data_IF_678293333321
#
_entry.id   IF_678293333321
#
_cell.length_a   1.000
_cell.length_b   1.000
_cell.length_c   1.000
_cell.angle_alpha   90.00
_cell.angle_beta   90.00
_cell.angle_gamma   90.00
#
_symmetry.space_group_name_H-M   'P 1'
#
loop_
_entity.id
_entity.type
_entity.pdbx_description
1 polymer ?
#
# COMPACT_ATOMS: atom_id res chain seq x y z
N UNK A 1 -7.05 -1.49 25.26
CA UNK A 1 -6.75 -2.76 25.20
C UNK A 1 -7.89 -3.76 25.67
N UNK A 2 -7.91 -3.72 26.56
CA UNK A 2 -8.57 -4.87 27.50
C UNK A 2 -10.24 -4.53 27.34
N UNK A 3 -10.73 -3.53 26.93
CA UNK A 3 -11.85 -2.54 26.40
C UNK A 3 -12.32 -3.47 25.05
N UNK A 4 -10.94 -3.41 23.86
CA UNK A 4 -11.46 -4.00 22.82
C UNK A 4 -11.22 -5.27 22.72
N UNK A 5 -10.70 -6.17 23.49
CA UNK A 5 -10.56 -7.41 23.13
C UNK A 5 -12.15 -8.17 24.18
N UNK A 6 -12.29 -7.18 25.43
CA UNK A 6 -13.42 -7.93 25.79
C UNK A 6 -14.70 -7.59 24.56
N UNK A 7 -15.03 -6.53 23.80
CA UNK A 7 -15.89 -5.93 23.22
C UNK A 7 -16.00 -6.82 21.77
N UNK A 8 -14.42 -7.54 21.48
CA UNK A 8 -14.62 -8.46 20.44
C UNK A 8 -14.56 -9.66 20.47
N UNK A 9 -15.08 -10.22 21.93
CA UNK A 9 -14.92 -11.62 22.44
C UNK A 9 -16.44 -11.29 22.36
N UNK A 10 -17.32 -10.55 22.67
CA UNK A 10 -18.54 -9.96 23.14
C UNK A 10 -19.02 -10.12 21.76
N UNK A 11 -18.57 -9.71 20.32
CA UNK A 11 -19.50 -9.54 19.15
C UNK A 11 -19.06 -10.49 18.13
N UNK A 12 -17.86 -11.39 18.72
CA UNK A 12 -17.33 -12.54 17.55
C UNK A 12 -16.76 -11.78 16.21
N UNK A 13 -16.08 -10.28 16.26
CA UNK A 13 -15.30 -9.82 15.30
C UNK A 13 -14.31 -9.30 16.29
N UNK A 14 -13.75 -9.05 15.11
CA UNK A 14 -12.34 -7.84 15.38
C UNK A 14 -12.88 -6.43 15.56
N UNK A 15 -12.25 -5.61 16.75
CA UNK A 15 -12.45 -4.30 16.51
C UNK A 15 -11.17 -3.69 16.53
N UNK A 16 -11.50 -2.37 15.54
CA UNK A 16 -10.07 -1.96 15.34
C UNK A 16 -9.79 -1.02 16.36
N UNK A 17 -8.30 -0.75 16.98
CA UNK A 17 -8.16 0.18 18.10
C UNK A 17 -6.80 0.76 17.31
N UNK A 18 -7.32 2.04 18.00
CA UNK A 18 -6.20 3.06 17.99
C UNK A 18 -6.37 4.35 19.68
N UNK A 19 -5.00 4.51 19.38
CA UNK A 19 -4.93 5.45 21.13
C UNK A 19 -3.50 6.28 20.83
N UNK A 20 -4.28 7.38 21.54
CA UNK A 20 -3.08 8.49 22.52
C UNK A 20 -3.03 8.72 23.60
N UNK A 21 -2.47 9.75 23.81
CA UNK A 21 -1.95 9.86 25.59
C UNK A 21 -3.62 10.51 26.18
N UNK A 22 -4.87 10.69 24.81
CA UNK A 22 -5.92 11.23 25.79
C UNK A 22 -7.27 10.66 25.20
N UNK A 23 -6.53 9.59 23.91
CA UNK A 23 -8.17 8.98 23.25
C UNK A 23 -7.77 7.49 23.11
N UNK A 24 -8.95 7.27 23.37
CA UNK A 24 -9.04 5.70 22.96
C UNK A 24 -10.11 5.19 22.31
N UNK A 25 -9.62 5.06 21.08
CA UNK A 25 -10.92 4.85 19.50
C UNK A 25 -10.99 3.86 18.90
N UNK A 26 -12.34 3.40 19.40
CA UNK A 26 -12.91 2.24 19.03
C UNK A 26 -13.59 1.72 17.60
N UNK A 27 -13.27 0.83 16.74
CA UNK A 27 -13.65 0.96 15.54
C UNK A 27 -14.50 -0.46 15.44
N UNK A 28 -16.10 -0.71 16.06
CA UNK A 28 -16.96 -1.85 15.81
C UNK A 28 -17.56 -1.67 14.52
N UNK A 29 -17.60 -3.13 14.26
CA UNK A 29 -18.45 -3.00 13.26
C UNK A 29 -19.86 -3.00 13.78
N UNK A 30 -21.00 -3.10 12.53
CA UNK A 30 -22.35 -2.68 12.81
C UNK A 30 -22.75 -2.49 14.45
N UNK A 31 -21.49 -1.21 14.84
CA UNK A 31 -22.22 -0.66 16.33
C UNK A 31 -23.74 -0.14 16.79
N UNK A 32 -24.27 0.31 15.75
CA UNK A 32 -26.12 0.40 16.21
C UNK A 32 -26.91 -1.04 16.56
N UNK A 33 -26.42 -2.14 15.80
CA UNK A 33 -26.96 -3.36 16.16
C UNK A 33 -26.15 -4.09 17.73
N UNK A 34 -25.28 -3.81 18.00
CA UNK A 34 -24.55 -4.26 19.16
C UNK A 34 -24.47 -3.29 20.33
N UNK A 35 -25.06 -1.85 20.30
CA UNK A 35 -24.78 -0.61 21.09
C UNK A 35 -24.98 -1.23 22.42
N UNK A 36 -26.33 -1.51 22.84
CA UNK A 36 -26.43 -1.94 24.39
C UNK A 36 -26.24 -3.21 24.97
N UNK A 37 -24.99 -3.93 24.20
CA UNK A 37 -24.90 -5.13 24.61
C UNK A 37 -22.82 -4.64 25.29
N UNK A 38 -22.59 -3.42 24.52
CA UNK A 38 -20.99 -2.93 24.71
C UNK A 38 -21.05 -1.82 25.38
N UNK A 39 -22.54 -1.25 25.64
CA UNK A 39 -22.16 -0.21 26.79
C UNK A 39 -22.44 -1.22 28.06
N UNK A 40 -22.96 -2.04 28.22
CA UNK A 40 -22.89 -2.79 29.18
C UNK A 40 -21.81 -3.58 30.03
N UNK A 41 -21.14 -3.69 28.32
CA UNK A 41 -19.63 -4.89 28.96
C UNK A 41 -18.97 -3.60 29.10
N UNK A 42 -18.96 -2.09 29.04
CA UNK A 42 -18.10 -1.25 28.67
C UNK A 42 -18.45 -1.00 30.58
N UNK A 43 -19.65 -0.82 31.32
CA UNK A 43 -20.04 -0.52 32.73
C UNK A 43 -19.48 -1.58 33.46
N UNK A 44 -19.43 -2.86 33.01
CA UNK A 44 -19.19 -4.36 33.52
C UNK A 44 -17.72 -4.06 33.91
N UNK A 45 -16.98 -3.52 32.76
CA UNK A 45 -15.43 -3.85 32.90
C UNK A 45 -14.89 -3.18 33.77
N UNK A 46 -15.46 -1.48 33.69
CA UNK A 46 -15.45 -0.73 34.86
C UNK A 46 -15.54 -0.75 36.41
N UNK A 47 -16.68 -1.82 36.43
CA UNK A 47 -17.12 -2.02 37.83
C UNK A 47 -16.34 -3.33 38.35
N UNK A 48 -16.42 -4.06 37.41
CA UNK A 48 -15.00 -5.63 38.06
C UNK A 48 -13.62 -5.52 38.27
N UNK A 49 -13.52 -6.23 39.29
CA UNK A 49 -11.99 -6.31 39.47
C UNK A 49 -11.64 -7.49 38.89
N UNK A 50 -10.42 -7.16 38.26
CA UNK A 50 -9.57 -7.95 37.56
C UNK A 50 -8.10 -8.08 38.18
N UNK A 51 -7.30 -9.80 37.52
CA UNK A 51 -6.35 -9.37 37.80
C UNK A 51 -5.97 -9.45 36.28
N UNK A 52 -5.24 -8.35 36.33
CA UNK A 52 -4.50 -7.61 35.29
C UNK A 52 -3.75 -8.30 34.35
N UNK A 53 -2.62 -9.03 35.39
CA UNK A 53 -1.46 -9.70 35.06
C UNK A 53 -2.22 -10.20 34.43
N UNK A 54 -2.42 -11.47 34.60
CA UNK A 54 -3.37 -12.40 34.27
C UNK A 54 -3.88 -12.62 33.00
N UNK A 55 -4.86 -11.38 33.61
CA UNK A 55 -5.66 -11.22 31.92
C UNK A 55 -4.77 -10.92 30.46
N UNK A 56 -3.20 -10.23 30.89
CA UNK A 56 -2.10 -9.85 30.26
C UNK A 56 -1.31 -11.05 29.71
N UNK A 57 -1.10 -11.42 30.60
CA UNK A 57 -0.61 -12.90 30.42
C UNK A 57 -1.74 -14.15 29.64
N UNK A 58 -2.94 -13.72 29.54
CA UNK A 58 -3.67 -14.83 28.30
C UNK A 58 -4.04 -14.18 27.37
N UNK A 59 -3.32 -12.78 27.13
CA UNK A 59 -3.93 -12.15 25.97
C UNK A 59 -3.22 -11.74 25.00
N UNK A 60 -1.78 -11.11 25.48
CA UNK A 60 -0.28 -10.90 25.21
C UNK A 60 -0.29 -10.90 23.88
N UNK A 61 -0.62 -12.50 23.10
CA UNK A 61 -0.25 -13.30 22.18
C UNK A 61 -1.14 -12.26 20.98
N UNK A 62 -2.42 -11.62 21.85
CA UNK A 62 -3.19 -11.24 20.63
C UNK A 62 -2.44 -9.38 20.07
N UNK A 63 -1.78 -9.38 21.03
CA UNK A 63 -1.73 -7.74 20.79
C UNK A 63 -0.33 -7.33 20.02
N UNK A 64 -0.68 -6.29 19.24
CA UNK A 64 0.36 -6.35 17.94
C UNK A 64 1.69 -5.65 18.40
N UNK A 65 2.00 -4.58 19.79
CA UNK A 65 3.50 -4.90 20.27
C UNK A 65 4.12 -5.57 21.08
N UNK A 66 3.69 -6.43 21.76
CA UNK A 66 3.74 -7.71 22.39
C UNK A 66 4.54 -9.11 21.20
N UNK A 67 4.06 -8.71 20.38
CA UNK A 67 4.26 -9.43 19.00
C UNK A 67 5.64 -8.92 18.61
N UNK A 68 5.89 -8.15 17.84
CA UNK A 68 7.11 -6.88 17.98
C UNK A 68 8.31 -6.65 19.15
N UNK A 69 7.80 -7.00 20.22
CA UNK A 69 8.69 -7.23 21.44
C UNK A 69 9.09 -8.55 21.09
N UNK A 70 8.42 -9.64 21.15
CA UNK A 70 8.86 -11.14 20.73
C UNK A 70 10.10 -11.09 19.83
N UNK A 71 10.09 -10.35 18.55
CA UNK A 71 10.31 -10.33 17.32
C UNK A 71 12.07 -9.41 18.20
N UNK A 72 11.89 -8.93 18.46
CA UNK A 72 13.13 -7.69 19.37
C UNK A 72 14.17 -8.62 20.07
N UNK A 73 13.28 -9.36 21.12
CA UNK A 73 14.02 -10.12 22.27
C UNK A 73 14.77 -11.55 21.53
N UNK A 74 13.55 -11.83 20.52
CA UNK A 74 14.15 -12.96 19.98
C UNK A 74 15.60 -12.76 18.91
N UNK A 75 15.42 -11.77 18.36
CA UNK A 75 16.57 -11.01 17.60
C UNK A 75 17.77 -10.81 18.36
N UNK A 76 17.81 -10.13 19.92
CA UNK A 76 18.70 -10.50 21.26
C UNK A 76 19.39 -11.64 21.11
N UNK A 77 18.15 -12.73 21.47
CA UNK A 77 18.89 -14.27 21.95
C UNK A 77 19.46 -14.94 20.41
N UNK A 78 19.76 -14.27 19.25
CA UNK A 78 20.02 -14.99 18.52
C UNK A 78 19.03 -15.72 17.52
N UNK A 79 18.38 -16.19 18.27
CA UNK A 79 16.86 -16.79 17.78
C UNK A 79 16.45 -16.97 16.20
N UNK A 80 16.26 -15.38 16.02
CA UNK A 80 15.89 -14.70 15.08
C UNK A 80 17.11 -14.22 14.11
N UNK A 81 17.70 -14.58 12.89
CA UNK A 81 18.03 -13.34 12.15
C UNK A 81 18.04 -12.27 12.11
N UNK A 82 19.03 -11.18 12.11
CA UNK A 82 18.64 -9.56 12.27
C UNK A 82 17.94 -8.93 10.98
N UNK A 83 18.45 -9.57 9.73
CA UNK A 83 18.00 -8.84 8.50
C UNK A 83 17.21 -9.37 7.82
N UNK A 84 16.21 -10.26 8.52
CA UNK A 84 15.09 -10.93 7.91
C UNK A 84 13.95 -10.26 7.93
N UNK A 85 13.06 -9.59 6.75
CA UNK A 85 11.72 -9.02 6.78
C UNK A 85 10.98 -9.97 7.28
N UNK A 86 9.92 -10.33 8.26
CA UNK A 86 8.82 -11.31 9.23
C UNK A 86 7.49 -11.03 8.84
N UNK A 87 7.28 -11.75 7.60
CA UNK A 87 5.85 -11.19 7.17
C UNK A 87 4.41 -11.66 8.31
N UNK A 88 3.63 -11.06 7.96
CA UNK A 88 2.61 -10.71 8.69
C UNK A 88 2.04 -12.25 9.22
N UNK A 89 2.00 -13.18 8.52
CA UNK A 89 1.54 -14.79 8.34
C UNK A 89 2.48 -15.71 9.06
N UNK A 90 4.07 -15.38 8.94
CA UNK A 90 5.25 -15.90 9.95
C UNK A 90 4.93 -15.50 11.11
N UNK A 91 4.57 -14.30 11.20
CA UNK A 91 4.92 -14.21 12.89
C UNK A 91 3.72 -14.69 13.88
N UNK A 92 2.90 -15.38 13.51
CA UNK A 92 2.31 -16.81 13.88
C UNK A 92 2.85 -17.75 14.47
N UNK A 93 3.51 -18.41 13.10
CA UNK A 93 4.56 -19.38 13.74
C UNK A 93 5.52 -19.41 14.64
N UNK A 94 6.28 -17.92 14.59
CA UNK A 94 7.66 -17.66 15.53
C UNK A 94 6.81 -17.35 16.47
N UNK A 95 5.52 -17.32 16.97
CA UNK A 95 5.07 -16.90 18.47
C UNK A 95 4.96 -18.61 18.64
N UNK A 96 4.42 -19.75 17.91
CA UNK A 96 4.11 -21.06 18.29
C UNK A 96 5.58 -21.53 18.61
N UNK A 97 6.54 -21.34 18.22
CA UNK A 97 7.84 -21.81 17.82
C UNK A 97 8.48 -21.58 19.01
N UNK A 98 7.96 -20.13 20.10
CA UNK A 98 9.05 -19.58 21.02
C UNK A 98 7.93 -19.93 22.31
N UNK A 99 6.66 -20.28 22.24
CA UNK A 99 5.87 -20.26 23.64
C UNK A 99 6.75 -20.94 24.71
N UNK A 100 6.03 -20.67 25.82
CA UNK A 100 6.89 -20.89 26.96
C UNK A 100 8.46 -21.32 26.60
N UNK A 101 8.98 -20.69 25.97
CA UNK A 101 10.94 -20.49 26.02
C UNK A 101 11.22 -19.69 26.64
N UNK A 102 12.17 -19.16 27.46
CA UNK A 102 13.16 -18.71 28.19
C UNK A 102 13.07 -16.97 27.15
N UNK A 103 12.66 -16.77 25.67
CA UNK A 103 12.77 -15.73 24.65
C UNK A 103 11.36 -15.40 24.79
N UNK A 104 10.25 -15.82 25.03
CA UNK A 104 9.00 -15.47 25.23
C UNK A 104 8.47 -15.68 26.44
N UNK A 105 9.35 -15.70 27.69
CA UNK A 105 9.47 -15.49 29.22
C UNK A 105 9.97 -13.94 29.34
N UNK A 106 11.47 -13.62 28.74
CA UNK A 106 11.72 -12.34 28.55
C UNK A 106 11.01 -11.07 27.90
N UNK A 107 10.37 -11.84 26.60
CA UNK A 107 9.79 -10.80 25.92
C UNK A 107 8.24 -10.37 26.57
N UNK A 108 7.57 -11.31 26.96
CA UNK A 108 6.21 -10.76 28.16
C UNK A 108 6.59 -10.25 29.42
N UNK A 109 7.65 -10.21 29.81
CA UNK A 109 8.23 -9.47 31.27
C UNK A 109 8.45 -8.30 30.68
N UNK A 110 9.78 -7.89 29.52
CA UNK A 110 9.57 -6.38 28.82
C UNK A 110 8.49 -5.83 28.48
N UNK A 111 7.35 -6.44 27.63
CA UNK A 111 6.13 -6.06 27.78
C UNK A 111 5.19 -5.60 28.69
N UNK A 112 5.47 -6.54 30.10
CA UNK A 112 4.47 -6.06 30.85
C UNK A 112 5.26 -4.85 31.98
N UNK A 113 6.48 -4.70 31.70
CA UNK A 113 7.36 -3.69 32.63
C UNK A 113 8.14 -2.60 31.73
N UNK A 114 7.90 -2.39 30.54
CA UNK A 114 8.44 -1.72 29.86
C UNK A 114 7.66 -0.76 28.48
N UNK A 115 6.21 -1.58 28.43
CA UNK A 115 5.19 -1.70 26.91
C UNK A 115 3.87 -0.89 27.22
N UNK A 116 3.92 -1.24 29.14
CA UNK A 116 2.12 -1.25 29.85
C UNK A 116 2.60 -0.52 31.38
N UNK A 117 1.94 0.11 31.91
CA UNK A 117 1.68 0.56 33.22
C UNK A 117 0.32 -0.14 34.01
N UNK A 118 1.04 -1.39 34.80
CA UNK A 118 -0.34 -1.66 35.24
C UNK A 118 -0.80 -1.23 36.77
N UNK A 119 -0.45 -0.15 37.61
CA UNK A 119 -0.30 -0.04 38.43
C UNK A 119 -0.92 1.07 38.55
N UNK A 120 -0.48 2.31 37.30
CA UNK A 120 -1.65 3.15 36.90
C UNK A 120 -3.01 2.83 36.45
N UNK A 121 -3.02 1.57 35.56
CA UNK A 121 -4.11 1.14 35.26
C UNK A 121 -5.51 0.87 36.77
N UNK A 122 -4.79 -0.32 37.45
CA UNK A 122 -5.46 -0.95 38.62
C UNK A 122 -6.05 0.52 39.29
N UNK A 123 -4.88 1.70 39.92
CA UNK A 123 -5.55 2.83 40.41
C UNK A 123 -6.45 3.65 39.69
N UNK A 124 -6.57 3.53 38.61
CA UNK A 124 -7.91 4.57 37.56
C UNK A 124 -8.87 3.86 37.43
N UNK A 125 -9.03 2.09 37.40
CA UNK A 125 -9.99 1.33 37.43
C UNK A 125 -10.74 1.59 38.93
N UNK A 126 -10.03 1.08 39.92
CA UNK A 126 -9.98 1.66 41.73
C UNK A 126 -10.74 2.82 41.96
N UNK A 127 -10.60 3.82 41.01
CA UNK A 127 -10.70 5.43 41.06
C UNK A 127 -12.61 5.13 40.35
N UNK A 128 -13.05 4.86 39.54
CA UNK A 128 -14.19 4.41 38.85
C UNK A 128 -14.81 3.49 39.67
N UNK A 129 -14.57 2.19 40.52
CA UNK A 129 -15.01 1.57 41.24
C UNK A 129 -15.26 2.08 42.61
N UNK A 130 -14.61 2.91 42.93
CA UNK A 130 -15.03 4.04 44.43
C UNK A 130 -15.59 5.08 43.97
N UNK A 131 -16.15 5.56 42.73
CA UNK A 131 -17.17 6.93 42.05
C UNK A 131 -16.14 8.22 42.32
N UNK A 132 -15.29 7.85 42.53
CA UNK A 132 -14.11 9.24 42.21
C UNK A 132 -14.02 9.51 40.91
N UNK A 133 -13.98 8.81 39.84
CA UNK A 133 -14.77 8.98 38.41
C UNK A 133 -15.81 8.37 37.73
N UNK A 134 -16.67 9.59 37.49
CA UNK A 134 -17.70 9.51 36.60
C UNK A 134 -17.47 8.85 35.31
N UNK A 135 -18.06 7.82 34.60
CA UNK A 135 -17.95 7.25 33.40
C UNK A 135 -19.65 7.76 32.79
N UNK A 136 -19.18 8.54 32.25
CA UNK A 136 -20.85 8.91 31.32
C UNK A 136 -21.03 8.31 29.68
N UNK A 137 -21.54 7.95 29.42
CA UNK A 137 -21.98 6.91 27.84
C UNK A 137 -22.78 7.51 27.64
N UNK A 138 -22.17 8.69 25.90
CA UNK A 138 -23.20 9.42 25.07
C UNK A 138 -23.10 9.01 23.78
N UNK A 139 -24.30 8.83 23.23
CA UNK A 139 -24.64 8.53 21.74
C UNK A 139 -24.94 9.94 21.08
N UNK A 140 -24.31 10.75 20.07
CA UNK A 140 -24.53 11.58 19.53
C UNK A 140 -24.36 11.48 17.87
N UNK A 141 -25.11 12.38 17.51
CA UNK A 141 -25.27 11.67 15.93
C UNK A 141 -24.25 12.70 14.69
N UNK A 142 -23.68 14.11 15.87
CA UNK A 142 -22.57 14.47 15.56
C UNK A 142 -21.20 14.04 16.20
N UNK A 143 -20.06 14.36 16.21
CA UNK A 143 -18.83 14.07 16.81
C UNK A 143 -18.56 15.17 17.42
N UNK A 144 -18.38 15.33 19.07
CA UNK A 144 -18.11 16.02 19.94
C UNK A 144 -16.64 17.37 19.38
N UNK A 145 -16.39 18.22 19.47
CA UNK A 145 -15.07 18.86 19.34
C UNK A 145 -13.67 18.49 19.38
N UNK A 146 -13.58 17.15 20.86
CA UNK A 146 -12.41 16.81 21.28
C UNK A 146 -12.58 15.62 20.18
N UNK A 147 -13.73 14.74 20.06
CA UNK A 147 -14.15 13.82 19.32
C UNK A 147 -13.72 13.99 17.75
N UNK A 148 -13.90 15.29 17.10
CA UNK A 148 -13.31 16.08 15.87
C UNK A 148 -12.20 15.89 16.01
N UNK A 149 -11.71 16.48 16.70
CA UNK A 149 -9.98 16.75 16.65
C UNK A 149 -9.59 15.49 16.97
N UNK A 150 -9.67 14.44 17.55
CA UNK A 150 -9.12 12.67 17.38
C UNK A 150 -9.37 12.21 16.47
N UNK A 151 -10.41 12.29 15.59
CA UNK A 151 -10.75 11.52 14.52
C UNK A 151 -9.94 12.60 13.05
N UNK A 152 -9.87 13.91 13.12
CA UNK A 152 -8.87 14.49 12.59
C UNK A 152 -7.24 14.09 12.59
N UNK A 153 -6.66 13.82 13.87
CA UNK A 153 -5.61 13.33 14.12
C UNK A 153 -5.36 11.87 13.60
N UNK A 154 -6.66 10.80 13.49
CA UNK A 154 -6.49 9.97 12.77
C UNK A 154 -6.37 9.69 11.61
N UNK A 155 -7.01 10.78 10.44
CA UNK A 155 -6.75 10.98 8.84
C UNK A 155 -5.47 11.71 9.01
N UNK A 156 -5.18 12.94 10.01
CA UNK A 156 -3.71 12.93 9.78
C UNK A 156 -2.09 12.34 10.33
N UNK A 157 -2.33 11.53 10.94
CA UNK A 157 -1.27 10.17 10.99
C UNK A 157 -1.49 9.22 9.79
N UNK A 158 -0.68 9.82 9.11
CA UNK A 158 -0.43 9.01 7.72
C UNK A 158 -1.10 7.39 7.17
N UNK A 159 -1.85 7.37 7.08
CA UNK A 159 -2.57 6.48 6.56
C UNK A 159 -1.98 4.93 6.23
N UNK A 160 -2.23 4.19 7.12
CA UNK A 160 -1.19 2.87 7.46
C UNK A 160 -2.19 1.80 6.87
N UNK A 161 -2.62 2.02 5.43
CA UNK A 161 -2.69 1.51 4.27
C UNK A 161 -2.79 0.13 4.83
N UNK A 162 -3.40 -0.87 4.61
CA UNK A 162 -2.52 -2.65 4.51
C UNK A 162 -1.55 -2.84 3.42
N UNK A 163 -0.61 -3.36 3.41
CA UNK A 163 -0.03 -3.18 2.69
C UNK A 163 -0.50 -4.33 0.84
N UNK A 164 -1.95 -5.07 1.78
CA UNK A 164 -2.62 -5.69 0.68
C UNK A 164 -3.84 -4.94 -0.29
N UNK A 165 -3.85 -3.32 0.83
CA UNK A 165 -4.59 -1.82 -0.02
C UNK A 165 -3.45 -0.65 -0.99
N UNK A 166 -2.43 -1.18 -0.11
CA UNK A 166 -1.09 -0.32 -0.90
C UNK A 166 -0.71 -0.22 -2.32
N UNK A 167 -0.54 -1.86 -2.73
CA UNK A 167 -0.27 -2.37 -4.05
C UNK A 167 -1.32 -2.66 -4.32
N UNK A 168 -2.83 -2.81 -3.94
CA UNK A 168 -3.77 -2.23 -5.27
C UNK A 168 -4.13 -0.57 -5.44
N UNK A 169 -3.82 0.01 -4.55
CA UNK A 169 -3.74 1.86 -4.56
C UNK A 169 -2.81 1.96 -5.86
N UNK A 170 -0.90 1.66 -5.87
CA UNK A 170 -0.01 1.93 -6.86
C UNK A 170 -0.29 0.95 -7.86
N UNK A 171 -1.07 0.06 -8.43
CA UNK A 171 -1.31 -0.92 -8.84
C UNK A 171 -2.52 0.32 -9.59
N UNK A 172 -3.53 0.67 -9.11
CA UNK A 172 -4.20 1.27 -10.11
C UNK A 172 -3.65 2.54 -10.46
N UNK A 173 -3.46 3.34 -9.69
CA UNK A 173 -2.61 4.63 -9.49
C UNK A 173 -1.71 4.52 -11.23
N UNK A 174 -0.88 3.63 -11.23
CA UNK A 174 0.46 2.81 -12.58
C UNK A 174 -0.52 2.71 -13.82
N UNK A 175 -2.23 2.08 -13.69
CA UNK A 175 -2.71 1.92 -14.64
C UNK A 175 -3.39 3.20 -15.62
N UNK A 176 -3.85 4.01 -14.59
CA UNK A 176 -4.07 5.28 -14.64
C UNK A 176 -3.42 6.00 -15.40
N UNK A 177 -2.06 6.48 -14.69
CA UNK A 177 -0.37 6.82 -14.84
C UNK A 177 -0.60 6.34 -16.77
N UNK A 178 -0.37 5.35 -16.43
CA UNK A 178 0.26 4.62 -17.81
C UNK A 178 -0.35 5.10 -19.19
N UNK A 179 -2.02 4.96 -19.12
CA UNK A 179 -3.08 5.83 -19.94
C UNK A 179 -2.92 6.89 -20.56
N UNK A 180 -2.87 7.65 -19.10
CA UNK A 180 -2.83 8.91 -19.33
C UNK A 180 -1.52 9.67 -19.89
N UNK A 181 -0.86 9.05 -20.12
CA UNK A 181 1.00 9.37 -20.11
C UNK A 181 0.72 9.91 -21.78
N UNK A 182 1.46 10.72 -21.95
CA UNK A 182 1.79 11.54 -23.41
C UNK A 182 2.64 10.65 -24.62
N UNK A 183 2.70 10.98 -25.43
CA UNK A 183 3.66 9.98 -26.48
C UNK A 183 3.31 10.96 -27.28
N UNK A 184 4.28 10.99 -28.72
CA UNK A 184 4.46 10.93 -30.19
C UNK A 184 4.12 9.60 -30.71
N UNK A 185 3.00 9.81 -31.22
CA UNK A 185 3.09 8.94 -32.24
C UNK A 185 3.26 9.40 -33.80
N UNK A 186 3.98 8.52 -34.41
CA UNK A 186 4.08 9.00 -35.92
C UNK A 186 4.47 7.63 -36.91
N UNK A 187 3.83 7.91 -38.23
CA UNK A 187 3.61 7.10 -39.22
C UNK A 187 5.39 6.71 -39.96
N UNK A 188 5.32 5.76 -40.07
CA UNK A 188 6.69 5.26 -41.04
C UNK A 188 6.76 5.25 -42.66
N UNK A 189 5.52 4.55 -42.69
CA UNK A 189 4.94 4.69 -44.13
C UNK A 189 4.86 6.04 -44.94
N UNK A 190 4.13 6.87 -44.56
CA UNK A 190 3.48 7.90 -45.46
C UNK A 190 5.10 9.13 -45.04
N UNK A 191 5.41 9.13 -43.46
CA UNK A 191 6.09 10.33 -43.08
C UNK A 191 5.83 11.47 -43.12
N UNK A 192 4.43 11.65 -43.20
CA UNK A 192 3.85 12.96 -42.93
C UNK A 192 3.37 12.99 -41.95
N UNK A 193 2.45 12.21 -41.52
CA UNK A 193 1.64 12.50 -40.21
C UNK A 193 2.66 12.27 -38.74
N UNK A 194 1.89 12.83 -38.23
CA UNK A 194 2.46 12.55 -36.11
C UNK A 194 1.34 12.86 -35.58
N UNK A 195 0.86 12.94 -34.67
CA UNK A 195 0.16 13.50 -33.37
C UNK A 195 1.02 13.01 -32.09
N UNK A 196 0.30 14.14 -30.71
CA UNK A 196 0.89 13.73 -29.44
C UNK A 196 -0.37 13.91 -29.01
N UNK A 197 -0.80 12.94 -27.98
CA UNK A 197 -1.76 12.06 -27.48
C UNK A 197 -1.22 10.73 -26.32
N UNK A 198 -2.53 11.02 -25.54
CA UNK A 198 -2.39 9.94 -24.14
C UNK A 198 -2.45 8.61 -24.93
N UNK A 199 -1.59 7.36 -23.98
CA UNK A 199 -1.87 6.51 -24.32
C UNK A 199 -3.60 5.79 -24.73
N UNK A 200 -3.87 6.30 -23.53
CA UNK A 200 -5.39 5.62 -23.64
C UNK A 200 -6.09 6.30 -25.35
N UNK A 201 -5.98 6.85 -26.22
CA UNK A 201 -6.52 7.26 -27.04
C UNK A 201 -6.36 6.07 -28.60
N UNK A 202 -5.27 5.86 -27.91
CA UNK A 202 -5.29 4.84 -29.22
C UNK A 202 -5.13 3.38 -28.55
N UNK A 203 -5.44 2.51 -27.61
CA UNK A 203 -5.61 1.14 -27.22
C UNK A 203 -7.04 0.63 -27.95
N UNK A 204 -7.61 1.13 -29.31
CA UNK A 204 -8.84 0.58 -29.25
C UNK A 204 -8.46 0.36 -31.12
N UNK A 205 -7.88 1.45 -31.65
CA UNK A 205 -7.25 1.64 -33.20
C UNK A 205 -6.02 2.24 -33.54
N UNK A 206 -5.01 1.90 -34.28
CA UNK A 206 -3.39 2.47 -33.77
C UNK A 206 -3.55 2.87 -35.40
N UNK A 207 -4.50 3.90 -36.45
CA UNK A 207 -3.88 3.99 -37.55
C UNK A 207 -3.94 5.43 -38.04
N UNK A 208 -2.56 5.28 -39.05
CA UNK A 208 -2.49 7.11 -39.47
C UNK A 208 -3.71 7.79 -40.50
N UNK A 209 -4.24 8.47 -39.53
CA UNK A 209 -5.01 9.44 -40.24
C UNK A 209 -4.78 10.21 -41.56
N UNK A 210 -3.81 9.91 -41.62
CA UNK A 210 -3.37 10.55 -42.93
C UNK A 210 -3.43 9.49 -44.35
N UNK A 211 -3.05 8.11 -43.87
CA UNK A 211 -3.34 6.92 -44.82
C UNK A 211 -3.17 5.55 -44.88
N UNK A 212 -4.13 5.53 -43.28
CA UNK A 212 -4.93 4.14 -43.25
C UNK A 212 -3.89 3.23 -42.58
N UNK A 213 -2.65 3.31 -42.46
CA UNK A 213 -1.46 2.61 -42.01
C UNK A 213 -1.26 2.16 -40.91
N UNK A 214 -1.13 1.00 -40.52
CA UNK A 214 -0.68 0.46 -39.16
C UNK A 214 1.01 0.71 -39.10
N UNK A 215 1.53 0.99 -39.81
CA UNK A 215 2.81 1.26 -39.69
C UNK A 215 3.07 2.47 -38.70
N UNK A 216 2.87 2.56 -37.09
CA UNK A 216 3.14 3.63 -36.41
C UNK A 216 4.40 3.31 -35.28
N UNK A 217 5.22 4.31 -35.45
CA UNK A 217 6.11 3.85 -33.89
C UNK A 217 5.20 5.42 -32.94
N UNK A 218 6.02 5.10 -31.71
CA UNK A 218 5.72 5.60 -30.69
C UNK A 218 7.14 5.80 -29.80
N UNK A 219 7.17 7.47 -29.42
CA UNK A 219 8.15 7.47 -28.62
C UNK A 219 7.93 8.58 -27.69
N UNK A 220 9.16 8.86 -26.44
CA UNK A 220 9.25 9.97 -25.77
C UNK A 220 10.26 11.49 -26.54
N UNK A 221 9.45 12.24 -26.92
CA UNK A 221 10.60 13.35 -27.47
C UNK A 221 9.72 14.59 -27.42
N UNK A 222 10.37 15.66 -27.93
CA UNK A 222 9.54 17.13 -27.78
C UNK A 222 8.69 17.50 -29.28
N UNK A 223 7.41 18.01 -29.28
CA UNK A 223 7.25 18.53 -30.40
C UNK A 223 8.12 19.11 -31.63
N UNK A 224 8.96 19.83 -30.62
CA UNK A 224 10.23 20.80 -32.19
C UNK A 224 10.85 19.47 -32.63
N UNK A 225 11.40 18.28 -32.06
CA UNK A 225 12.44 17.74 -32.30
C UNK A 225 11.51 16.71 -33.60
N UNK A 226 10.12 16.37 -33.45
CA UNK A 226 9.57 15.57 -34.48
C UNK A 226 9.22 16.35 -35.45
N UNK A 227 8.36 17.79 -35.65
CA UNK A 227 8.14 18.31 -36.52
C UNK A 227 9.61 19.18 -37.32
N UNK A 228 10.55 18.88 -36.73
CA UNK A 228 12.10 19.20 -37.43
C UNK A 228 12.35 18.02 -38.51
N UNK A 229 11.77 16.46 -37.94
CA UNK A 229 12.41 14.98 -38.71
C UNK A 229 11.35 15.19 -39.80
N UNK A 230 9.82 15.91 -39.77
CA UNK A 230 9.27 15.87 -40.91
C UNK A 230 9.50 16.87 -41.88
N UNK A 231 9.14 17.57 -41.22
CA UNK A 231 9.97 19.22 -42.35
C UNK A 231 10.99 18.67 -43.26
N UNK A 232 12.10 17.96 -42.30
CA UNK A 232 13.40 17.51 -43.06
C UNK A 232 13.17 16.25 -43.72
N UNK A 233 11.14 15.66 -44.03
CA UNK A 233 10.98 14.51 -45.08
C UNK A 233 12.19 13.55 -44.69
N UNK A 234 12.82 13.24 -43.42
CA UNK A 234 13.65 12.28 -42.83
C UNK A 234 15.02 12.44 -43.35
N UNK A 235 15.37 13.18 -44.06
CA UNK A 235 16.32 13.31 -44.66
C UNK A 235 17.76 14.04 -43.77
N UNK A 236 18.85 14.43 -44.20
CA UNK A 236 20.25 15.27 -43.79
C UNK A 236 19.40 15.34 -42.21
N UNK A 237 19.36 14.22 -41.27
CA UNK A 237 19.20 14.09 -39.86
C UNK A 237 20.22 14.50 -39.38
N UNK A 238 20.37 15.07 -37.66
CA UNK A 238 21.41 15.31 -37.00
C UNK A 238 21.46 14.17 -36.14
N UNK A 239 22.81 13.87 -35.27
CA UNK A 239 22.73 12.36 -34.23
C UNK A 239 21.60 12.38 -33.44
N UNK A 240 20.81 13.27 -33.15
CA UNK A 240 19.73 13.64 -32.14
C UNK A 240 18.35 12.56 -32.48
N UNK A 241 17.68 13.39 -33.85
CA UNK A 241 17.00 12.86 -34.28
C UNK A 241 17.23 11.33 -35.39
N UNK A 242 18.32 11.00 -35.77
CA UNK A 242 18.42 9.66 -36.05
C UNK A 242 18.37 8.71 -35.01
N UNK A 243 18.47 9.29 -33.57
CA UNK A 243 17.89 8.50 -32.58
C UNK A 243 16.73 8.13 -32.07
N UNK A 244 15.63 9.54 -32.13
CA UNK A 244 14.89 9.35 -32.13
C UNK A 244 13.68 8.49 -33.49
N UNK A 245 14.26 8.48 -34.31
CA UNK A 245 13.64 7.49 -35.37
C UNK A 245 14.07 5.85 -35.73
N UNK A 246 15.63 5.52 -34.83
CA UNK A 246 16.20 4.37 -34.59
C UNK A 246 14.92 3.79 -33.18
N UNK A 247 14.31 4.63 -32.32
CA UNK A 247 13.15 4.10 -31.52
C UNK A 247 11.98 4.21 -32.10
N UNK A 248 11.40 4.99 -33.18
CA UNK A 248 9.97 4.75 -33.97
C UNK A 248 10.49 3.96 -34.71
N UNK A 249 10.99 3.29 -35.29
CA UNK A 249 11.13 1.89 -35.97
C UNK A 249 11.04 0.63 -34.88
N UNK A 250 12.16 0.68 -33.82
CA UNK A 250 12.25 -0.22 -32.62
C UNK A 250 10.40 -0.66 -31.84
N UNK A 251 9.73 0.49 -32.01
CA UNK A 251 8.49 0.82 -31.40
C UNK A 251 7.47 0.44 -31.86
N UNK A 252 7.75 0.61 -33.15
CA UNK A 252 6.93 0.14 -34.21
C UNK A 252 6.49 -1.37 -34.16
N UNK A 253 8.08 -2.00 -34.63
CA UNK A 253 8.08 -3.31 -34.40
C UNK A 253 7.43 -3.65 -33.49
N UNK A 254 7.81 -3.60 -32.25
CA UNK A 254 7.10 -3.85 -30.84
C UNK A 254 5.79 -3.95 -30.89
N UNK A 255 5.16 -3.10 -31.29
CA UNK A 255 3.46 -3.01 -31.84
C UNK A 255 3.13 -3.24 -32.58
N UNK A 256 3.78 -4.02 -33.80
CA UNK A 256 3.13 -5.08 -34.82
C UNK A 256 3.41 -6.34 -34.25
N UNK A 257 4.34 -6.79 -33.11
CA UNK A 257 4.74 -7.98 -32.53
C UNK A 257 3.70 -8.10 -31.35
N UNK A 258 3.24 -7.55 -30.25
CA UNK A 258 2.68 -7.73 -29.18
C UNK A 258 1.68 -6.85 -28.85
N UNK A 259 1.81 -5.84 -29.77
CA UNK A 259 0.01 -4.94 -30.26
C UNK A 259 -0.04 -4.23 -28.52
N UNK A 260 -1.50 -3.69 -27.81
CA UNK A 260 -1.56 -3.34 -27.04
C UNK A 260 -0.54 -3.30 -25.63
N UNK A 261 -0.31 -4.46 -25.68
CA UNK A 261 0.98 -4.64 -24.61
C UNK A 261 2.13 -3.82 -24.20
N UNK A 262 2.63 -3.76 -25.61
CA UNK A 262 3.70 -3.00 -25.99
C UNK A 262 3.52 -1.63 -26.55
N UNK A 263 2.54 -1.10 -26.32
CA UNK A 263 2.18 0.35 -25.93
C UNK A 263 1.89 1.07 -24.61
N UNK A 264 0.77 0.16 -24.15
CA UNK A 264 1.02 0.22 -22.42
C UNK A 264 2.44 0.57 -21.99
N UNK A 265 3.51 -0.93 -22.10
CA UNK A 265 4.55 -0.93 -21.50
C UNK A 265 5.75 1.09 -22.03
N UNK A 266 5.37 0.90 -23.32
CA UNK A 266 5.73 2.62 -23.45
C UNK A 266 5.32 3.77 -22.54
N UNK A 267 4.40 3.37 -21.91
CA UNK A 267 4.04 4.08 -20.82
C UNK A 267 4.75 4.53 -19.31
N UNK A 268 5.77 3.50 -19.29
CA UNK A 268 6.54 3.14 -18.03
C UNK A 268 8.26 4.23 -18.71
N UNK A 269 8.23 4.71 -17.10
CA UNK A 269 9.42 5.16 -16.69
C UNK A 269 10.40 4.84 -16.83
N UNK A 270 11.57 5.11 -17.61
CA UNK A 270 12.84 4.72 -18.11
C UNK A 270 13.16 3.88 -18.31
N UNK A 271 11.97 2.84 -18.52
CA UNK A 271 12.24 1.38 -19.60
C UNK A 271 13.10 1.54 -20.95
N UNK A 272 13.92 0.94 -21.12
CA UNK A 272 14.29 0.65 -22.86
C UNK A 272 13.73 -0.17 -23.50
N UNK A 273 13.98 -0.14 -24.97
CA UNK A 273 12.73 -1.28 -25.76
C UNK A 273 12.54 -2.90 -25.39
N UNK A 274 14.25 -3.20 -25.05
CA UNK A 274 14.70 -4.36 -24.53
C UNK A 274 13.71 -4.42 -22.99
N UNK A 275 13.60 -3.99 -22.29
CA UNK A 275 12.38 -4.19 -21.06
C UNK A 275 11.04 -4.13 -21.39
N UNK A 276 10.43 -2.99 -22.37
CA UNK A 276 8.98 -3.35 -22.87
C UNK A 276 8.90 -4.34 -23.73
N UNK A 277 9.91 -4.67 -24.75
CA UNK A 277 10.22 -6.11 -25.19
C UNK A 277 10.04 -7.47 -24.32
N UNK A 278 10.72 -7.95 -23.18
CA UNK A 278 10.53 -8.43 -22.56
C UNK A 278 9.36 -8.44 -21.55
N UNK A 279 8.87 -7.39 -21.12
CA UNK A 279 7.53 -7.52 -20.45
C UNK A 279 6.44 -7.46 -21.29
N UNK A 280 6.42 -7.44 -22.47
CA UNK A 280 5.08 -7.71 -23.75
C UNK A 280 5.37 -9.01 -23.98
N UNK A 281 6.31 -9.55 -24.07
CA UNK A 281 6.40 -11.41 -24.35
C UNK A 281 6.07 -12.03 -23.68
N UNK A 282 6.17 -12.08 -22.21
CA UNK A 282 6.08 -12.28 -21.09
C UNK A 282 5.00 -12.65 -20.48
N UNK A 283 3.27 -11.77 -20.92
CA UNK A 283 2.23 -12.14 -20.70
C UNK A 283 1.62 -12.07 -22.32
N UNK A 284 0.47 -12.80 -21.84
CA UNK A 284 -0.52 -12.79 -22.77
C UNK A 284 -1.47 -11.89 -22.90
N UNK A 285 -1.81 -11.89 -21.35
CA UNK A 285 -3.34 -10.94 -21.63
C UNK A 285 -2.85 -9.47 -21.05
N UNK A 286 -3.02 -8.41 -20.61
CA UNK A 286 -2.87 -7.07 -20.40
C UNK A 286 -3.83 -7.57 -18.50
N UNK A 287 -3.21 -8.09 -17.68
CA UNK A 287 -3.63 -8.27 -16.43
C UNK A 287 -2.84 -7.39 -15.22
N UNK A 288 -3.45 -7.63 -14.13
CA UNK A 288 -2.69 -6.88 -12.62
C UNK A 288 -1.23 -7.54 -12.91
N UNK A 289 -0.60 -8.60 -12.89
CA UNK A 289 0.30 -9.29 -13.51
C UNK A 289 1.66 -8.74 -14.13
N UNK A 290 0.70 -8.52 -15.30
CA UNK A 290 1.59 -7.25 -16.51
C UNK A 290 1.54 -6.13 -16.08
N UNK A 291 0.77 -5.40 -15.22
CA UNK A 291 1.47 -4.15 -14.87
C UNK A 291 2.13 -4.34 -13.67
N UNK A 292 2.09 -5.01 -12.13
CA UNK A 292 2.83 -5.44 -11.59
C UNK A 292 4.32 -5.54 -12.15
N UNK A 293 4.69 -6.41 -13.93
CA UNK A 293 5.68 -6.41 -14.00
C UNK A 293 6.64 -5.08 -14.46
N UNK A 294 5.53 -4.24 -15.11
CA UNK A 294 6.02 -2.65 -15.57
C UNK A 294 6.66 -2.22 -14.10
N UNK A 295 5.97 -2.36 -13.07
CA UNK A 295 6.30 -1.56 -11.62
C UNK A 295 7.75 -2.02 -10.87
N UNK A 296 7.79 -3.35 -10.94
CA UNK A 296 9.14 -3.83 -10.90
C UNK A 296 10.22 -3.66 -11.52
N UNK A 297 9.82 -3.58 -13.28
CA UNK A 297 11.39 -3.24 -13.89
C UNK A 297 11.24 -1.56 -13.91
N UNK A 298 10.45 -0.69 -13.70
CA UNK A 298 10.64 0.55 -13.04
C UNK A 298 11.15 1.09 -12.27
N UNK A 299 10.87 0.25 -11.03
CA UNK A 299 11.91 0.27 -9.44
C UNK A 299 13.35 -0.28 -9.81
N UNK A 300 13.46 -1.00 -10.69
CA UNK A 300 14.92 -1.68 -10.57
C UNK A 300 15.72 -1.05 -11.43
N UNK A 301 14.61 0.05 -12.97
CA UNK A 301 15.82 1.00 -13.25
C UNK A 301 16.15 2.55 -12.04
N UNK A 302 15.48 2.51 -11.43
CA UNK A 302 15.33 3.76 -10.68
C UNK A 302 16.71 3.23 -8.98
N UNK A 303 16.22 1.84 -8.94
CA UNK A 303 17.32 1.08 -7.59
C UNK A 303 18.92 1.64 -8.35
N UNK A 304 18.91 1.08 -9.38
CA UNK A 304 20.39 1.43 -10.54
C UNK A 304 20.64 2.75 -10.97
N UNK A 305 20.17 3.60 -10.48
CA UNK A 305 20.31 5.36 -10.76
C UNK A 305 20.57 5.71 -9.19
N UNK A 306 20.20 5.46 -8.28
CA UNK A 306 21.08 5.75 -6.81
C UNK A 306 22.26 5.37 -6.26
N UNK A 307 23.08 4.20 -7.29
CA UNK A 307 24.41 4.03 -6.95
C UNK A 307 25.11 4.16 -8.48
#
# INVERSE_FOLDING_TARGET
RLLSDKIASLIGMSVGVQQDAYTIILQIPYIDRYYGSITRCIQELFKTEYDLSEYIMKSAIRFGLFRRRLIHVARRFGALRKNVDIRSSEIRRIIKMLYDTVVFKEALNEFITKDLDLDSLENFLRSIRNNSIEVVILRLNTPSPLTSLALTKLSRKLELIPPERMDKIVLESTKVRLLEEVRVFACLKCKQWYEIARIKDYVHDLRCKFCGSEEIGVVACRENEITSIIAKKWKNLSRRERRIISRLKRSRDLLKEYGLRALIAMGGRDLRMSDIERIAANFKDINDDFFKAIIETERRRLERIRW
#
